data_IF_498789066395
#
_entry.id   IF_498789066395
#
_cell.length_a   1.000
_cell.length_b   1.000
_cell.length_c   1.000
_cell.angle_alpha   90.00
_cell.angle_beta   90.00
_cell.angle_gamma   90.00
#
_symmetry.space_group_name_H-M   'P 1'
#
loop_
_entity.id
_entity.type
_entity.pdbx_description
1 polymer ?
#
# COMPACT_ATOMS: atom_id res chain seq x y z
N UNK A 1 -0.26 -18.10 -6.95
CA UNK A 1 -0.69 -16.58 -6.19
C UNK A 1 -1.61 -15.92 -7.70
N UNK A 2 -2.89 -15.81 -7.37
CA UNK A 2 -4.05 -15.19 -8.14
C UNK A 2 -3.59 -13.90 -7.37
N UNK A 3 -3.28 -12.95 -7.60
CA UNK A 3 -2.44 -11.34 -7.78
C UNK A 3 -4.60 -11.36 -7.70
N UNK A 4 -5.61 -10.69 -6.79
CA UNK A 4 -6.25 -9.76 -6.82
C UNK A 4 -6.28 -8.31 -8.06
N UNK A 5 -6.58 -7.78 -8.52
CA UNK A 5 -6.44 -6.64 -9.22
C UNK A 5 -6.78 -5.23 -8.08
N UNK A 6 -5.48 -4.44 -8.15
CA UNK A 6 -5.59 -3.52 -7.17
C UNK A 6 -6.57 -2.27 -7.48
N UNK A 7 -6.94 -1.25 -6.82
CA UNK A 7 -8.23 -0.67 -6.84
C UNK A 7 -7.95 0.59 -8.03
N UNK A 8 -6.39 0.95 -8.15
CA UNK A 8 -6.03 1.22 -9.27
C UNK A 8 -6.09 0.79 -10.60
N UNK A 9 -6.03 -0.53 -10.86
CA UNK A 9 -5.96 -1.34 -12.13
C UNK A 9 -7.42 -1.50 -12.11
N UNK A 10 -8.82 -1.54 -11.36
CA UNK A 10 -9.70 -1.70 -11.95
C UNK A 10 -10.59 -0.40 -12.57
N UNK A 11 -9.57 1.22 -11.68
CA UNK A 11 -10.25 1.92 -12.24
C UNK A 11 -9.67 2.60 -13.83
N UNK A 12 -8.05 1.95 -14.10
CA UNK A 12 -8.01 2.04 -15.30
C UNK A 12 -8.53 1.58 -16.26
N UNK A 13 -8.92 -0.18 -16.02
CA UNK A 13 -9.58 -0.66 -16.81
C UNK A 13 -10.75 0.13 -17.33
N UNK A 14 -11.60 0.60 -16.28
CA UNK A 14 -12.65 1.53 -16.54
C UNK A 14 -12.29 2.59 -17.30
N UNK A 15 -11.38 3.27 -16.94
CA UNK A 15 -10.78 4.81 -17.63
C UNK A 15 -10.62 4.09 -19.38
N UNK A 16 -9.99 3.04 -19.55
CA UNK A 16 -9.63 2.73 -20.56
C UNK A 16 -11.02 1.91 -21.34
N UNK A 17 -11.73 1.61 -21.02
CA UNK A 17 -13.36 0.89 -21.72
C UNK A 17 -13.78 2.27 -22.14
N UNK A 18 -13.85 3.42 -20.80
CA UNK A 18 -14.78 4.94 -21.42
C UNK A 18 -14.04 5.16 -22.92
N UNK A 19 -12.58 5.26 -22.82
CA UNK A 19 -12.00 6.07 -24.12
C UNK A 19 -12.35 5.28 -25.29
N UNK A 20 -12.03 4.16 -25.42
CA UNK A 20 -11.17 3.36 -26.45
C UNK A 20 -12.80 2.65 -26.90
N UNK A 21 -14.30 2.49 -26.04
CA UNK A 21 -14.56 1.83 -26.35
C UNK A 21 -16.32 2.15 -26.58
N UNK A 22 -16.56 3.02 -25.11
CA UNK A 22 -17.26 3.93 -25.36
C UNK A 22 -17.70 5.01 -25.96
N UNK A 23 -16.48 6.48 -25.71
CA UNK A 23 -16.27 7.72 -26.41
C UNK A 23 -16.79 7.46 -28.03
N UNK A 24 -15.94 6.39 -28.58
CA UNK A 24 -16.36 6.55 -29.95
C UNK A 24 -17.96 6.13 -30.42
N UNK A 25 -18.66 6.05 -29.38
CA UNK A 25 -20.16 5.20 -29.84
C UNK A 25 -21.02 6.42 -29.53
N UNK A 26 -20.25 7.11 -29.07
CA UNK A 26 -21.31 9.41 -28.41
C UNK A 26 -21.15 10.08 -29.57
N UNK A 27 -20.29 10.02 -30.65
CA UNK A 27 -20.74 10.59 -31.82
C UNK A 27 -21.85 10.79 -32.29
N UNK A 28 -22.04 12.38 -32.20
CA UNK A 28 -23.03 12.72 -32.23
C UNK A 28 -24.02 13.06 -31.04
N UNK A 29 -23.49 12.86 -29.53
CA UNK A 29 -24.32 13.32 -28.27
C UNK A 29 -22.97 14.16 -27.46
N UNK A 30 -22.89 15.25 -28.03
CA UNK A 30 -21.81 16.43 -27.65
C UNK A 30 -21.82 16.71 -25.70
N UNK A 31 -23.02 16.45 -25.23
CA UNK A 31 -22.91 16.24 -23.79
C UNK A 31 -23.01 15.13 -23.16
N UNK A 32 -23.17 13.80 -23.76
CA UNK A 32 -23.07 12.74 -22.88
C UNK A 32 -21.31 12.53 -23.31
N UNK A 33 -20.85 12.78 -24.44
CA UNK A 33 -19.38 12.90 -24.48
C UNK A 33 -18.61 13.52 -23.79
N UNK A 34 -19.43 14.76 -23.71
CA UNK A 34 -18.17 15.51 -22.35
C UNK A 34 -18.68 15.41 -21.28
N UNK A 35 -19.68 14.50 -20.81
CA UNK A 35 -19.51 13.87 -19.49
C UNK A 35 -18.99 12.68 -19.04
N UNK A 36 -18.71 11.93 -20.24
CA UNK A 36 -17.62 10.51 -20.64
C UNK A 36 -16.31 11.18 -20.31
N UNK A 37 -15.84 12.37 -20.64
CA UNK A 37 -14.80 12.90 -20.57
C UNK A 37 -14.44 13.34 -19.45
N UNK A 38 -15.59 14.12 -19.04
CA UNK A 38 -14.99 14.46 -17.50
C UNK A 38 -14.89 13.39 -16.36
N UNK A 39 -15.51 11.88 -16.20
CA UNK A 39 -15.55 11.06 -15.70
C UNK A 39 -14.42 10.22 -15.64
N UNK A 40 -14.02 10.08 -17.09
CA UNK A 40 -12.42 9.27 -17.12
C UNK A 40 -11.43 10.88 -16.91
N UNK A 41 -11.38 11.84 -17.09
CA UNK A 41 -10.73 12.64 -15.92
C UNK A 41 -10.51 12.25 -14.43
N UNK A 42 -11.98 12.69 -14.07
CA UNK A 42 -11.97 12.38 -12.35
C UNK A 42 -11.13 11.14 -11.92
N UNK A 43 -11.33 9.91 -12.65
CA UNK A 43 -11.27 8.43 -12.27
C UNK A 43 -9.63 8.66 -12.26
N UNK A 44 -8.95 9.41 -12.98
CA UNK A 44 -7.65 9.62 -13.21
C UNK A 44 -7.14 10.27 -11.93
N UNK A 45 -8.03 11.18 -11.48
CA UNK A 45 -7.73 11.92 -9.98
C UNK A 45 -7.62 10.67 -9.15
N UNK A 46 -9.14 10.36 -8.93
CA UNK A 46 -9.13 9.40 -7.77
C UNK A 46 -8.45 7.88 -7.39
N UNK A 47 -7.76 7.47 -9.23
CA UNK A 47 -6.66 7.10 -8.89
C UNK A 47 -5.51 7.13 -8.40
N UNK A 48 -4.81 8.45 -8.52
CA UNK A 48 -3.77 9.35 -8.31
C UNK A 48 -3.64 9.85 -6.88
N UNK A 49 -5.13 9.67 -6.04
CA UNK A 49 -5.12 9.95 -4.62
C UNK A 49 -5.42 8.77 -4.30
N UNK A 50 -5.70 7.86 -4.34
CA UNK A 50 -5.65 6.56 -3.81
C UNK A 50 -4.72 5.92 -3.33
N UNK A 51 -3.30 6.35 -4.71
CA UNK A 51 -2.27 5.28 -4.82
C UNK A 51 -1.30 6.85 -3.75
N UNK A 52 -1.65 7.81 -3.25
CA UNK A 52 -0.88 8.51 -2.52
C UNK A 52 -1.40 8.45 -1.09
N UNK A 53 -2.69 7.55 -0.55
CA UNK A 53 -2.88 7.47 0.60
C UNK A 53 -2.70 5.93 1.15
N UNK A 54 -2.34 5.18 0.50
CA UNK A 54 -2.07 3.34 0.56
C UNK A 54 -0.87 3.55 1.20
N UNK A 55 0.53 4.55 0.56
CA UNK A 55 1.61 4.52 0.99
C UNK A 55 1.71 5.23 2.08
N UNK A 56 1.28 6.65 2.66
CA UNK A 56 0.51 7.06 3.66
C UNK A 56 0.13 6.18 5.05
N UNK A 57 -1.06 5.32 4.14
CA UNK A 57 -1.52 4.27 5.30
C UNK A 57 -0.73 3.28 5.79
N UNK A 58 0.14 2.55 5.13
CA UNK A 58 1.01 1.85 5.54
C UNK A 58 2.50 2.21 6.42
N UNK A 59 3.10 3.87 6.18
CA UNK A 59 3.19 4.58 7.10
C UNK A 59 2.89 4.55 8.12
N UNK A 60 1.82 5.39 8.12
CA UNK A 60 1.45 5.49 9.56
C UNK A 60 1.23 4.37 10.69
N UNK A 61 1.12 3.18 10.16
CA UNK A 61 0.90 2.05 11.01
C UNK A 61 2.25 1.76 10.60
N UNK A 62 3.19 1.96 10.71
CA UNK A 62 4.40 1.20 10.59
C UNK A 62 4.53 2.49 12.33
N UNK A 63 4.63 3.64 12.36
CA UNK A 63 4.96 3.96 13.06
C UNK A 63 4.35 4.18 14.48
N UNK A 64 2.88 4.14 14.19
CA UNK A 64 1.64 3.78 15.26
C UNK A 64 2.46 2.28 16.32
N UNK A 65 2.97 1.45 15.63
CA UNK A 65 3.37 -0.05 16.25
C UNK A 65 4.55 0.62 17.21
N UNK A 66 4.85 1.50 17.34
CA UNK A 66 6.15 2.27 18.20
C UNK A 66 6.80 0.94 18.96
N UNK A 67 7.75 0.51 17.71
CA UNK A 67 8.22 -1.06 17.84
C UNK A 67 9.22 -1.02 18.70
N UNK A 68 9.76 0.38 18.45
CA UNK A 68 11.32 0.58 18.50
C UNK A 68 12.22 -0.24 18.80
N UNK A 69 12.15 -1.30 18.19
CA UNK A 69 13.26 -2.41 17.34
C UNK A 69 14.74 -1.79 16.87
N UNK A 70 14.74 -0.85 15.73
CA UNK A 70 15.59 0.29 15.69
C UNK A 70 15.01 1.17 15.93
N UNK A 71 16.88 2.28 15.56
CA UNK A 71 17.18 3.20 15.41
C UNK A 71 16.31 4.08 14.20
N UNK A 72 15.94 3.26 13.09
CA UNK A 72 15.13 3.93 11.85
C UNK A 72 14.03 4.59 11.96
N UNK A 73 13.07 4.03 13.80
CA UNK A 73 12.39 5.15 13.77
C UNK A 73 12.23 6.27 14.68
N UNK A 74 13.37 6.47 14.95
CA UNK A 74 13.66 7.64 15.04
C UNK A 74 14.51 8.84 14.01
N UNK A 75 14.99 8.31 13.45
CA UNK A 75 15.75 8.99 12.25
C UNK A 75 15.02 9.92 11.53
N UNK A 76 13.90 9.51 11.33
CA UNK A 76 13.06 9.62 9.89
C UNK A 76 12.33 10.96 9.92
N UNK A 77 12.53 11.58 8.79
CA UNK A 77 12.27 13.14 7.98
C UNK A 77 11.07 12.36 6.43
N UNK A 78 9.63 13.06 7.33
CA UNK A 78 8.58 13.00 6.73
C UNK A 78 7.90 13.65 5.72
N UNK A 79 8.40 14.67 6.12
CA UNK A 79 8.95 15.79 4.35
C UNK A 79 9.72 15.08 3.25
N UNK A 80 10.69 14.50 3.81
CA UNK A 80 11.58 14.05 2.67
C UNK A 80 10.98 12.64 1.74
N UNK A 81 10.33 12.21 3.18
CA UNK A 81 9.82 11.19 2.52
C UNK A 81 8.35 11.18 1.32
N UNK A 82 7.48 12.07 1.85
CA UNK A 82 6.01 12.53 0.93
C UNK A 82 6.96 13.36 -0.39
N UNK A 83 7.76 13.68 -0.53
CA UNK A 83 8.34 14.20 -1.57
C UNK A 83 9.28 13.16 -2.37
N UNK A 84 9.17 12.12 -2.56
CA UNK A 84 10.10 10.81 -3.26
C UNK A 84 8.51 9.82 -4.23
N UNK A 85 9.52 10.01 -5.24
CA UNK A 85 8.79 9.17 -6.39
C UNK A 85 8.24 7.95 -5.68
N UNK A 86 7.16 7.01 -6.40
CA UNK A 86 7.01 5.74 -6.19
C UNK A 86 7.73 4.50 -5.96
N UNK A 87 8.37 4.39 -6.92
CA UNK A 87 9.90 3.55 -6.62
C UNK A 87 11.11 3.79 -6.03
N UNK A 88 11.12 5.00 -5.19
CA UNK A 88 12.03 5.27 -4.32
C UNK A 88 11.27 4.99 -2.88
N UNK A 89 10.02 5.39 -2.79
CA UNK A 89 8.78 5.02 -1.63
C UNK A 89 9.17 3.48 -1.44
N UNK A 90 8.42 2.33 -2.45
CA UNK A 90 8.98 1.10 -2.55
C UNK A 90 10.91 1.00 -2.13
N UNK A 91 11.32 1.15 -3.03
CA UNK A 91 12.57 0.77 -2.49
C UNK A 91 12.88 1.07 -0.96
N UNK A 92 12.67 2.39 -0.14
CA UNK A 92 13.04 2.50 1.00
C UNK A 92 12.07 1.75 1.91
N UNK A 93 11.10 1.47 1.77
CA UNK A 93 10.27 0.80 2.59
C UNK A 93 10.54 -1.02 2.51
N UNK A 94 10.99 -1.02 1.52
CA UNK A 94 11.74 -2.86 1.29
C UNK A 94 12.99 -2.36 1.66
N UNK A 95 13.97 -1.52 2.13
CA UNK A 95 15.45 -1.73 2.54
C UNK A 95 15.48 -1.92 4.02
N UNK A 96 13.85 -0.55 4.56
CA UNK A 96 13.67 -0.58 6.23
C UNK A 96 13.07 -2.14 6.54
N UNK A 97 12.30 -2.84 5.95
CA UNK A 97 11.44 -4.19 6.30
C UNK A 97 12.64 -5.07 6.19
N UNK A 98 14.05 -4.91 5.38
CA UNK A 98 14.69 -6.17 5.55
C UNK A 98 15.49 -5.45 6.60
N UNK A 99 16.07 -4.14 7.08
CA UNK A 99 17.27 -3.57 8.13
C UNK A 99 16.08 -4.26 9.29
N UNK A 100 14.70 -4.16 9.56
CA UNK A 100 13.85 -4.43 10.60
C UNK A 100 13.69 -5.93 10.87
N UNK A 101 14.06 -6.78 9.51
CA UNK A 101 13.94 -8.39 10.30
C UNK A 101 15.33 -8.65 10.08
N UNK A 102 16.18 -8.25 9.77
CA UNK A 102 17.83 -8.49 10.35
C UNK A 102 17.63 -8.12 11.64
N UNK A 103 17.20 -7.06 12.28
CA UNK A 103 17.32 -6.29 13.73
C UNK A 103 16.70 -7.28 14.51
N UNK A 104 15.46 -8.02 14.64
CA UNK A 104 14.40 -8.68 14.79
C UNK A 104 15.72 -10.41 15.15
N UNK A 105 15.49 -10.71 13.95
CA UNK A 105 16.94 -12.04 14.08
C UNK A 105 18.14 -11.77 15.09
N UNK A 106 18.28 -10.43 14.93
CA UNK A 106 19.79 -10.37 16.12
C UNK A 106 19.08 -10.85 17.41
N UNK A 107 18.24 -9.47 17.55
CA UNK A 107 17.55 -9.39 18.56
C UNK A 107 17.29 -11.22 19.66
N UNK A 108 16.22 -11.59 18.65
CA UNK A 108 16.42 -12.97 19.03
C UNK A 108 16.89 -13.73 19.16
N UNK A 109 18.18 -14.16 18.44
CA UNK A 109 19.26 -14.68 19.46
C UNK A 109 20.54 -14.06 20.19
N UNK A 110 20.65 -13.06 20.58
CA UNK A 110 21.53 -12.57 21.23
C UNK A 110 20.66 -12.52 22.61
N UNK A 111 19.02 -12.01 22.62
CA UNK A 111 18.79 -11.32 23.87
C UNK A 111 17.39 -12.51 24.14
N UNK A 112 17.63 -13.22 25.18
CA UNK A 112 16.52 -14.15 25.77
C UNK A 112 15.46 -13.88 26.21
N UNK A 113 15.16 -12.63 26.47
CA UNK A 113 14.22 -11.99 26.93
C UNK A 113 13.15 -11.12 25.77
N UNK A 114 13.65 -11.12 24.31
CA UNK A 114 13.24 -10.68 22.97
C UNK A 114 11.88 -10.86 22.64
N UNK A 115 11.28 -10.49 22.94
CA UNK A 115 9.50 -11.00 23.02
C UNK A 115 9.38 -10.85 21.71
N UNK A 116 9.35 -12.54 21.08
CA UNK A 116 8.91 -13.29 19.53
C UNK A 116 7.84 -13.95 20.18
N UNK A 117 7.58 -14.26 21.58
CA UNK A 117 6.89 -15.68 21.76
C UNK A 117 4.93 -15.13 21.55
N UNK A 118 4.51 -16.15 21.16
CA UNK A 118 3.01 -16.16 20.88
C UNK A 118 2.29 -14.84 21.70
N UNK A 119 1.94 -14.18 21.41
CA UNK A 119 0.95 -12.70 21.59
C UNK A 119 1.62 -11.91 22.29
N UNK A 120 3.06 -11.64 21.71
CA UNK A 120 4.13 -10.29 22.28
C UNK A 120 3.81 -9.22 21.08
N UNK A 121 4.27 -7.93 21.18
CA UNK A 121 3.73 -7.04 20.15
C UNK A 121 4.45 -7.60 18.85
N UNK A 122 5.60 -8.06 18.55
CA UNK A 122 6.24 -8.47 17.06
C UNK A 122 5.81 -9.63 16.90
N UNK A 123 5.34 -10.37 17.92
CA UNK A 123 4.85 -11.80 17.44
C UNK A 123 3.20 -10.89 16.42
N UNK A 124 2.42 -10.78 17.44
CA UNK A 124 1.10 -9.81 16.97
C UNK A 124 1.28 -8.89 15.46
N UNK A 125 2.40 -8.43 15.34
CA UNK A 125 2.51 -7.59 14.19
C UNK A 125 3.07 -8.53 13.28
N UNK A 126 3.34 -9.36 13.45
CA UNK A 126 3.92 -9.96 12.15
C UNK A 126 2.82 -11.28 11.48
N UNK A 127 1.95 -11.67 12.64
CA UNK A 127 0.90 -12.16 12.53
C UNK A 127 0.00 -11.44 11.79
N UNK A 128 -0.53 -10.03 12.53
CA UNK A 128 -1.33 -9.53 11.53
C UNK A 128 -0.89 -9.09 10.43
N UNK A 129 0.53 -8.60 9.90
CA UNK A 129 0.66 -8.36 8.53
C UNK A 129 0.70 -9.51 7.75
N UNK A 130 1.14 -10.90 8.10
CA UNK A 130 0.80 -11.96 7.14
C UNK A 130 -0.67 -12.33 7.16
N UNK A 131 -1.44 -11.87 8.40
CA UNK A 131 -3.08 -12.26 7.80
C UNK A 131 -3.81 -11.32 6.73
N UNK A 132 -3.35 -9.81 6.83
CA UNK A 132 -3.81 -8.72 5.77
C UNK A 132 -3.04 -9.29 4.52
N UNK A 133 -1.68 -9.76 4.16
CA UNK A 133 -1.55 -10.04 3.39
C UNK A 133 -2.30 -11.40 2.68
N UNK A 134 -1.98 -12.46 3.39
CA UNK A 134 -2.78 -13.36 3.24
C UNK A 134 -4.89 -13.14 2.88
N UNK A 135 -5.32 -12.38 3.46
CA UNK A 135 -6.71 -11.79 2.98
C UNK A 135 -6.84 -11.43 1.74
N UNK A 136 -5.52 -10.69 1.03
CA UNK A 136 -5.76 -10.24 -0.37
C UNK A 136 -5.98 -11.63 -1.32
N UNK A 137 -5.57 -12.43 -0.76
CA UNK A 137 -4.89 -13.89 -2.02
C UNK A 137 -6.20 -14.45 -1.78
N UNK A 138 -6.96 -14.84 -0.30
CA UNK A 138 -7.54 -15.63 0.53
C UNK A 138 -8.74 -14.84 1.30
N UNK A 139 -10.17 -15.16 1.05
CA UNK A 139 -11.11 -14.95 1.59
C UNK A 139 -11.14 -15.13 3.21
N UNK A 140 -10.85 -16.34 3.36
CA UNK A 140 -10.53 -16.99 5.02
C UNK A 140 -9.97 -16.71 6.23
N UNK A 141 -8.99 -15.48 5.37
CA UNK A 141 -8.36 -14.15 6.66
C UNK A 141 -8.77 -13.19 6.81
N UNK A 142 -10.21 -12.70 6.05
CA UNK A 142 -10.69 -11.41 6.45
C UNK A 142 -11.33 -11.16 7.68
N UNK A 143 -11.91 -12.02 8.49
CA UNK A 143 -12.28 -12.28 9.76
C UNK A 143 -11.13 -12.28 10.80
#
# INVERSE_FOLDING_TARGET
MQYRPETKELISAIQDFLMKDLLPKLEGDDLLSYKTLVSWNMLGVIARETESSEFEGDWNRILELNLKISKLEGDFDKIKFSSLSRKEKYKLLLDWNQEFAKEIRNQSQNNPGFDIKPGSMVWNFAKNQLKETLSVSNPRFQT
#
